data_IF_140310932335
#
_entry.id   IF_140310932335
#
_cell.length_a   1.000
_cell.length_b   1.000
_cell.length_c   1.000
_cell.angle_alpha   90.00
_cell.angle_beta   90.00
_cell.angle_gamma   90.00
#
_symmetry.space_group_name_H-M   'P 1'
#
loop_
_entity.id
_entity.type
_entity.pdbx_description
1 polymer ?
#
# COMPACT_ATOMS: atom_id res chain seq x y z
N UNK A 1 21.25 -9.41 -6.62
CA UNK A 1 19.94 -9.24 -6.91
C UNK A 1 19.21 -9.80 -5.71
N UNK A 2 18.52 -8.91 -5.28
CA UNK A 2 17.64 -8.78 -4.25
C UNK A 2 16.17 -9.49 -4.52
N UNK A 3 15.89 -11.07 -4.07
CA UNK A 3 15.23 -11.84 -4.46
C UNK A 3 14.32 -11.90 -3.30
N UNK A 4 12.92 -11.22 -3.80
CA UNK A 4 11.88 -11.18 -2.53
C UNK A 4 11.32 -12.61 -2.57
N UNK A 5 11.30 -12.69 -1.26
CA UNK A 5 10.20 -14.18 -1.27
C UNK A 5 8.91 -13.86 -1.80
N UNK A 6 8.52 -15.17 -2.53
CA UNK A 6 7.55 -14.97 -3.05
C UNK A 6 6.33 -14.88 -1.91
N UNK A 7 6.02 -15.48 -0.99
CA UNK A 7 5.16 -14.81 0.23
C UNK A 7 4.91 -13.34 -0.20
N UNK A 8 6.06 -12.71 -0.40
CA UNK A 8 6.01 -11.19 0.12
C UNK A 8 5.70 -10.64 -0.98
N UNK A 9 5.71 -11.10 -2.39
CA UNK A 9 5.48 -10.64 -3.17
C UNK A 9 3.96 -11.00 -3.65
N UNK A 10 3.33 -12.24 -2.97
CA UNK A 10 1.89 -12.39 -2.84
C UNK A 10 1.54 -11.65 -2.26
N UNK A 11 1.50 -10.81 -0.69
CA UNK A 11 1.14 -10.52 0.10
C UNK A 11 1.04 -9.13 -0.46
N UNK A 12 1.94 -8.33 -1.25
CA UNK A 12 1.81 -7.53 -1.90
C UNK A 12 0.62 -7.20 -2.76
N UNK A 13 0.82 -8.45 -3.72
CA UNK A 13 -0.12 -8.31 -4.79
C UNK A 13 -1.51 -8.58 -4.47
N UNK A 14 -1.84 -9.34 -3.42
CA UNK A 14 -2.76 -9.52 -3.23
C UNK A 14 -3.32 -8.46 -2.05
N UNK A 15 -2.59 -7.38 -1.54
CA UNK A 15 -3.07 -6.17 -0.89
C UNK A 15 -2.78 -4.95 -1.57
N UNK A 16 -2.59 -5.00 -2.76
CA UNK A 16 -2.62 -3.97 -3.88
C UNK A 16 -3.81 -4.29 -5.02
N UNK A 17 -4.29 -5.23 -4.77
CA UNK A 17 -5.82 -6.06 -5.86
C UNK A 17 -6.45 -5.19 -4.73
N UNK A 18 -6.52 -5.65 -3.17
CA UNK A 18 -7.86 -5.09 -2.25
C UNK A 18 -7.70 -3.74 -2.61
N UNK A 19 -6.80 -2.82 -2.24
CA UNK A 19 -6.64 -1.52 -2.19
C UNK A 19 -7.70 -0.77 -3.96
N UNK A 20 -7.06 -1.34 -4.65
CA UNK A 20 -7.57 -1.32 -6.29
C UNK A 20 -9.02 -1.72 -6.50
N UNK A 21 -9.80 -2.46 -5.73
CA UNK A 21 -10.57 -3.08 -5.84
C UNK A 21 -12.05 -2.25 -4.86
N UNK A 22 -11.18 -1.43 -3.77
CA UNK A 22 -11.55 -0.46 -3.10
C UNK A 22 -11.37 1.07 -3.09
N UNK A 23 -10.74 1.36 -4.33
CA UNK A 23 -9.56 2.53 -4.94
C UNK A 23 -10.89 3.96 -4.74
N UNK A 24 -12.23 3.69 -5.11
CA UNK A 24 -12.83 4.69 -5.47
C UNK A 24 -13.05 5.15 -3.95
N UNK A 25 -14.24 4.10 -2.92
CA UNK A 25 -13.67 3.96 -2.06
C UNK A 25 -12.88 4.56 -0.90
N UNK A 26 -11.88 4.62 -1.47
CA UNK A 26 -9.98 5.24 -0.80
C UNK A 26 -10.25 6.62 -1.03
N UNK A 27 -10.26 6.91 -2.33
CA UNK A 27 -10.15 8.22 -2.97
C UNK A 27 -11.17 9.10 -2.45
N UNK A 28 -12.63 8.70 -2.27
CA UNK A 28 -12.96 9.54 -1.57
C UNK A 28 -13.33 9.57 -0.21
N UNK A 29 -12.87 8.38 0.21
CA UNK A 29 -12.38 9.33 1.89
C UNK A 29 -11.21 10.26 1.98
N UNK A 30 -10.22 9.95 1.35
CA UNK A 30 -9.12 10.98 1.37
C UNK A 30 -9.39 12.30 1.23
N UNK A 31 -10.35 12.45 0.10
CA UNK A 31 -11.03 13.77 -0.09
C UNK A 31 -11.81 14.61 0.98
N UNK A 32 -12.19 13.84 1.54
CA UNK A 32 -13.10 13.99 2.95
C UNK A 32 -12.28 14.76 4.11
N UNK A 33 -10.93 13.59 3.97
CA UNK A 33 -10.25 13.82 5.03
C UNK A 33 -9.27 14.97 5.47
N UNK A 34 -9.37 15.96 6.71
CA UNK A 34 -8.36 17.01 6.30
C UNK A 34 -6.66 16.52 6.19
N UNK A 35 -6.24 17.68 6.23
CA UNK A 35 -4.67 17.09 5.65
C UNK A 35 -3.69 17.15 6.53
N UNK A 36 -4.43 17.65 7.77
CA UNK A 36 -3.37 17.81 9.14
C UNK A 36 -3.90 16.19 9.99
N UNK A 37 -4.81 15.51 9.31
CA UNK A 37 -5.41 13.93 9.91
C UNK A 37 -3.62 12.96 9.46
N UNK A 38 -3.73 12.47 10.69
CA UNK A 38 -2.37 11.81 10.31
C UNK A 38 -2.15 10.50 9.58
N UNK A 39 -3.18 10.39 9.14
CA UNK A 39 -3.15 9.05 8.08
C UNK A 39 -3.38 9.66 6.80
N UNK A 40 -3.24 10.85 6.57
CA UNK A 40 -3.95 11.44 5.33
C UNK A 40 -2.70 11.24 4.25
N UNK A 41 -1.04 11.50 4.42
CA UNK A 41 -0.21 11.09 3.88
C UNK A 41 0.13 9.71 3.48
N UNK A 42 -0.19 8.86 4.51
CA UNK A 42 -0.05 7.13 4.66
C UNK A 42 -1.41 6.87 3.59
N UNK A 43 -2.45 7.00 3.45
CA UNK A 43 -3.34 6.56 2.91
C UNK A 43 -3.23 7.11 1.14
N UNK A 44 -2.69 8.36 1.04
CA UNK A 44 -2.49 8.76 -0.01
C UNK A 44 -1.42 8.04 -0.67
N UNK A 45 -0.07 7.92 -0.53
CA UNK A 45 1.00 7.15 -0.54
C UNK A 45 0.57 5.69 -0.80
N UNK A 46 -0.55 4.82 -0.10
CA UNK A 46 -0.97 3.82 -0.13
C UNK A 46 -1.96 3.48 -1.50
N UNK A 47 -2.19 4.14 -1.85
CA UNK A 47 -3.43 4.27 -2.82
C UNK A 47 -2.30 4.65 -4.69
N UNK A 48 -1.11 5.26 -4.51
CA UNK A 48 -0.51 5.70 -5.21
C UNK A 48 0.19 4.08 -5.52
N UNK A 49 1.06 3.34 -4.37
CA UNK A 49 1.62 2.28 -4.09
C UNK A 49 1.10 1.15 -4.96
N UNK A 50 -0.52 1.43 -4.72
CA UNK A 50 -0.94 -0.02 -5.44
C UNK A 50 -1.21 0.24 -7.13
N UNK A 51 -1.05 1.79 -7.00
CA UNK A 51 -0.94 1.93 -8.73
C UNK A 51 0.03 1.00 -9.39
N UNK A 52 1.36 1.11 -8.80
CA UNK A 52 2.62 0.92 -8.67
C UNK A 52 2.44 -0.50 -9.01
N UNK A 53 1.68 -1.15 -8.06
CA UNK A 53 1.67 -2.73 -8.09
C UNK A 53 0.79 -3.03 -9.17
N UNK A 54 0.33 -2.15 -10.07
CA UNK A 54 -0.99 -2.99 -11.08
C UNK A 54 0.38 -3.26 -12.39
N UNK A 55 1.17 -2.63 -12.46
CA UNK A 55 2.30 -2.67 -13.52
C UNK A 55 3.82 -4.00 -13.66
N UNK A 56 3.05 -4.50 -12.40
CA UNK A 56 4.30 -5.11 -11.73
C UNK A 56 4.06 -6.48 -12.29
N UNK A 57 4.58 -6.47 -13.30
CA UNK A 57 4.23 -8.13 -14.26
C UNK A 57 5.83 -8.80 -14.02
N UNK A 58 5.63 -9.90 -13.66
CA UNK A 58 6.28 -11.56 -13.52
C UNK A 58 8.19 -11.22 -13.37
N UNK A 59 8.53 -10.18 -13.45
CA UNK A 59 9.74 -9.77 -13.61
C UNK A 59 9.83 -8.67 -12.35
N UNK A 60 10.06 -9.41 -11.29
CA UNK A 60 10.91 -7.99 -10.18
C UNK A 60 12.17 -7.45 -10.22
N UNK A 61 12.56 -6.20 -11.15
CA UNK A 61 13.48 -5.37 -11.26
C UNK A 61 13.46 -4.84 -10.03
N UNK A 62 14.88 -4.38 -9.53
CA UNK A 62 14.96 -3.63 -8.01
C UNK A 62 14.30 -2.53 -8.02
N UNK A 63 13.23 -2.15 -8.52
CA UNK A 63 12.40 -0.90 -8.57
C UNK A 63 11.30 -1.54 -7.96
N UNK A 64 10.77 -2.77 -8.52
CA UNK A 64 9.51 -3.20 -8.13
C UNK A 64 9.77 -3.27 -6.78
N UNK A 65 11.23 -4.28 -6.21
CA UNK A 65 11.42 -4.90 -4.93
C UNK A 65 11.37 -3.55 -4.01
N UNK A 66 12.08 -2.54 -4.39
CA UNK A 66 11.69 -1.12 -3.87
C UNK A 66 10.07 -0.84 -3.48
N UNK A 67 9.39 -1.17 -4.57
CA UNK A 67 7.80 -0.57 -4.06
C UNK A 67 7.09 -1.37 -3.41
N UNK A 68 7.23 -3.16 -3.60
CA UNK A 68 7.02 -3.42 -2.53
C UNK A 68 7.00 -3.50 -1.04
N UNK A 69 8.62 -3.59 -1.03
CA UNK A 69 9.01 -3.27 0.34
C UNK A 69 8.10 -1.84 1.29
N UNK A 70 8.03 -0.58 0.33
CA UNK A 70 7.31 0.40 0.94
C UNK A 70 6.05 0.39 0.94
N UNK A 71 5.12 -0.84 0.02
CA UNK A 71 3.84 -1.27 0.30
C UNK A 71 3.46 -1.83 1.70
N UNK A 72 4.06 -2.45 1.69
CA UNK A 72 4.30 -3.67 3.05
C UNK A 72 4.19 -2.70 3.67
N UNK A 73 5.32 -2.01 4.29
CA UNK A 73 5.76 -1.06 5.40
C UNK A 73 4.67 -0.46 5.86
N UNK A 74 4.15 0.33 4.36
CA UNK A 74 3.18 1.55 4.59
C UNK A 74 1.99 0.87 5.60
N UNK A 75 1.01 -0.28 4.89
CA UNK A 75 0.07 -1.21 5.04
C UNK A 75 0.55 -1.50 6.74
N UNK A 76 1.54 -2.28 7.34
CA UNK A 76 1.62 -2.75 8.56
C UNK A 76 1.41 -1.46 9.55
N UNK A 77 2.21 -0.31 9.03
CA UNK A 77 2.37 0.84 10.17
C UNK A 77 0.82 1.12 9.69
N UNK A 78 -0.08 1.83 9.27
CA UNK A 78 -1.43 1.75 9.02
C UNK A 78 -2.60 1.08 9.78
N UNK A 79 -2.07 -0.25 9.82
CA UNK A 79 -2.55 -1.42 10.36
C UNK A 79 -2.52 -0.94 12.02
N UNK A 80 -1.14 -1.03 12.37
CA UNK A 80 -0.63 -0.63 13.49
C UNK A 80 -1.54 0.40 14.24
N UNK A 81 -1.28 1.25 13.52
CA UNK A 81 -2.20 2.65 14.21
C UNK A 81 -3.39 2.58 14.25
N UNK A 82 -3.80 2.36 13.25
CA UNK A 82 -5.50 2.03 13.18
C UNK A 82 -5.99 1.29 14.47
N UNK A 83 -5.25 -0.02 15.17
CA UNK A 83 -5.68 -0.76 15.84
C UNK A 83 -4.82 0.33 17.31
N UNK A 84 -3.61 0.98 17.50
CA UNK A 84 -3.74 1.65 18.51
C UNK A 84 -4.32 2.97 18.57
N UNK A 85 -5.50 3.14 17.90
CA UNK A 85 -6.45 4.48 18.22
C UNK A 85 -8.05 3.18 18.81
N UNK A 86 -8.20 2.15 18.93
CA UNK A 86 -9.13 1.42 19.32
C UNK A 86 -8.77 1.06 20.74
N UNK A 87 -7.47 1.75 20.96
CA UNK A 87 -7.52 1.64 22.92
C UNK A 87 -7.27 2.72 23.29
#
# INVERSE_FOLDING_TARGET
>A
MNQLPIETINQTLEGSKAIQLHRTSFEHFLAKMPKSDPFYDDLEQLIQLSDKCKNLEVSVGKEDAQTIHQFNALSDQLSSKLNSMRF
#
